data_IF_898917032610
#
_entry.id   IF_898917032610
#
_cell.length_a   1.000
_cell.length_b   1.000
_cell.length_c   1.000
_cell.angle_alpha   90.00
_cell.angle_beta   90.00
_cell.angle_gamma   90.00
#
_symmetry.space_group_name_H-M   'P 1'
#
loop_
_entity.id
_entity.type
_entity.pdbx_description
1 polymer ?
#
# COMPACT_ATOMS: atom_id res chain seq x y z
N UNK A 1 8.21 -34.68 -2.04
CA UNK A 1 7.72 -32.92 -1.51
C UNK A 1 8.66 -32.27 -2.24
N UNK A 2 7.99 -31.61 -3.14
CA UNK A 2 8.32 -30.56 -3.82
C UNK A 2 9.54 -29.56 -3.25
N UNK A 3 10.42 -29.04 -3.77
CA UNK A 3 11.00 -27.79 -3.12
C UNK A 3 10.14 -26.76 -2.86
N UNK A 4 9.49 -26.30 -1.77
CA UNK A 4 8.89 -25.12 -1.82
C UNK A 4 9.12 -23.70 -2.02
N UNK A 5 8.24 -22.95 -2.37
CA UNK A 5 8.60 -22.03 -2.92
C UNK A 5 9.47 -21.02 -1.84
N UNK A 6 9.82 -20.19 -2.34
CA UNK A 6 11.05 -19.08 -1.05
C UNK A 6 9.94 -18.75 -0.15
N UNK A 7 8.86 -17.84 -0.78
CA UNK A 7 7.32 -17.26 -0.03
C UNK A 7 6.58 -17.88 1.13
N UNK A 8 6.74 -19.56 0.24
CA UNK A 8 5.93 -20.59 1.05
C UNK A 8 6.11 -20.61 2.44
N UNK A 9 7.81 -20.16 3.14
CA UNK A 9 8.41 -20.57 4.19
C UNK A 9 9.01 -18.59 5.11
N UNK A 10 8.38 -18.74 6.08
CA UNK A 10 9.39 -17.32 6.62
C UNK A 10 10.29 -17.85 7.88
N UNK A 11 11.26 -17.02 8.34
CA UNK A 11 11.35 -17.41 9.70
C UNK A 11 11.32 -15.78 10.83
N UNK A 12 10.07 -15.81 10.41
CA UNK A 12 9.59 -14.35 11.51
C UNK A 12 8.58 -14.97 12.53
N UNK A 13 8.73 -14.11 13.73
CA UNK A 13 7.78 -14.57 14.82
C UNK A 13 6.61 -14.37 14.80
N UNK A 14 5.88 -14.54 15.86
CA UNK A 14 4.70 -13.73 16.49
C UNK A 14 5.06 -12.18 17.21
N UNK A 15 5.95 -12.53 17.77
CA UNK A 15 6.84 -11.01 18.06
C UNK A 15 6.82 -10.15 17.49
N UNK A 16 7.72 -10.09 16.27
CA UNK A 16 8.23 -9.13 15.21
C UNK A 16 6.71 -9.00 14.69
N UNK A 17 5.64 -9.92 14.33
CA UNK A 17 4.36 -9.36 13.47
C UNK A 17 3.50 -8.54 14.35
N UNK A 18 3.67 -8.51 15.76
CA UNK A 18 2.75 -8.00 16.63
C UNK A 18 3.34 -6.77 16.70
N UNK A 19 4.91 -6.53 17.01
CA UNK A 19 5.28 -5.37 17.03
C UNK A 19 6.03 -4.58 15.83
N UNK A 20 5.29 -5.19 14.69
CA UNK A 20 5.05 -3.89 13.22
C UNK A 20 4.04 -3.96 13.19
N UNK A 21 3.03 -4.88 13.82
CA UNK A 21 1.50 -3.76 13.85
C UNK A 21 0.68 -3.28 14.73
N UNK A 22 1.78 -3.60 15.92
CA UNK A 22 1.81 -1.90 16.83
C UNK A 22 2.30 -0.72 16.15
N UNK A 23 3.32 -1.31 15.70
CA UNK A 23 3.88 0.26 14.95
C UNK A 23 2.85 0.91 13.57
N UNK A 24 2.33 0.17 13.26
CA UNK A 24 1.57 0.91 12.23
C UNK A 24 0.40 1.00 12.58
N UNK A 25 -0.39 0.53 13.11
CA UNK A 25 -1.94 0.82 13.66
C UNK A 25 -1.73 2.21 14.94
N UNK A 26 -0.58 2.29 15.86
CA UNK A 26 -0.41 3.13 16.75
C UNK A 26 0.91 3.78 16.68
N UNK A 27 1.81 3.27 16.07
CA UNK A 27 3.08 3.98 16.04
C UNK A 27 2.92 5.28 14.82
N UNK A 28 2.75 4.75 14.06
CA UNK A 28 2.58 5.78 12.87
C UNK A 28 0.94 6.43 13.07
N UNK A 29 -0.32 6.83 13.86
CA UNK A 29 -0.76 7.13 14.11
C UNK A 29 -0.20 8.36 14.67
N UNK A 30 0.37 8.37 16.19
CA UNK A 30 1.28 9.00 17.34
C UNK A 30 2.04 9.40 16.57
N UNK A 31 3.17 8.92 16.39
CA UNK A 31 4.33 9.48 15.98
C UNK A 31 4.01 10.40 14.58
N UNK A 32 3.56 10.02 13.57
CA UNK A 32 3.52 10.27 12.52
C UNK A 32 2.28 11.36 11.95
N UNK A 33 0.85 10.92 12.27
CA UNK A 33 -0.13 11.93 12.29
C UNK A 33 -0.29 12.63 13.20
N UNK A 34 -0.20 12.65 14.09
CA UNK A 34 -0.55 13.55 15.45
C UNK A 34 0.69 14.11 15.63
N UNK A 35 2.14 13.79 15.73
CA UNK A 35 3.16 14.65 16.07
C UNK A 35 3.98 15.27 14.77
N UNK A 36 4.36 14.47 13.66
CA UNK A 36 4.93 14.68 12.39
C UNK A 36 4.48 15.69 11.63
N UNK A 37 3.34 15.37 10.83
CA UNK A 37 2.33 15.82 10.35
C UNK A 37 1.56 17.05 10.27
N UNK A 38 1.55 17.55 11.45
CA UNK A 38 1.68 19.31 11.59
C UNK A 38 2.66 20.31 11.58
N UNK A 39 3.72 19.38 11.87
CA UNK A 39 5.01 20.27 11.95
C UNK A 39 5.34 20.47 11.12
N UNK A 40 5.10 19.15 9.46
CA UNK A 40 5.35 19.52 8.37
C UNK A 40 4.29 20.61 7.64
N UNK A 41 3.09 20.70 8.17
CA UNK A 41 2.32 21.54 7.81
C UNK A 41 2.51 23.28 8.14
N UNK A 42 2.87 23.01 9.28
CA UNK A 42 3.60 24.54 10.25
C UNK A 42 5.10 25.17 8.98
N UNK A 43 5.78 24.02 8.93
CA UNK A 43 7.41 24.40 8.32
C UNK A 43 6.58 24.90 7.08
N UNK A 44 6.24 24.05 6.45
CA UNK A 44 5.97 24.38 5.04
C UNK A 44 4.89 25.09 4.59
N UNK A 45 4.16 26.01 5.48
CA UNK A 45 2.68 26.37 5.06
C UNK A 45 1.73 25.74 4.42
N UNK A 46 1.96 24.53 4.04
CA UNK A 46 1.05 23.89 3.06
C UNK A 46 0.82 21.93 3.90
N UNK A 47 -0.84 22.46 3.56
CA UNK A 47 -1.81 21.02 4.04
C UNK A 47 -1.18 20.25 2.74
N UNK A 48 -0.85 20.59 1.77
CA UNK A 48 -0.93 19.43 0.33
C UNK A 48 0.96 19.03 0.78
N UNK A 49 2.24 19.97 0.62
CA UNK A 49 3.24 19.16 0.92
C UNK A 49 3.73 18.71 2.53
N UNK A 50 3.01 18.82 3.34
CA UNK A 50 2.66 18.79 4.31
C UNK A 50 2.29 17.13 4.50
N UNK A 51 1.54 17.11 3.88
CA UNK A 51 0.34 15.50 3.57
C UNK A 51 1.18 14.86 2.52
N UNK A 52 2.20 15.23 1.74
CA UNK A 52 2.98 14.60 0.44
C UNK A 52 4.08 13.91 1.04
N UNK A 53 4.89 13.85 2.09
CA UNK A 53 5.46 14.40 3.08
C UNK A 53 5.54 12.20 4.25
N UNK A 54 4.22 12.49 4.30
CA UNK A 54 3.78 11.61 5.68
C UNK A 54 4.05 10.28 4.88
N UNK A 55 3.69 10.13 3.26
CA UNK A 55 3.82 8.64 3.11
C UNK A 55 5.63 8.15 2.94
N UNK A 56 6.17 9.32 2.60
CA UNK A 56 7.93 9.27 2.89
C UNK A 56 7.91 8.80 4.37
N UNK A 57 7.36 9.56 5.46
CA UNK A 57 7.86 9.13 7.03
C UNK A 57 7.42 7.79 7.35
N UNK A 58 6.18 7.02 7.13
CA UNK A 58 6.13 6.34 6.82
C UNK A 58 6.65 5.05 6.96
N UNK A 59 6.89 5.18 5.50
CA UNK A 59 7.96 4.35 4.76
C UNK A 59 9.32 4.02 5.10
N UNK A 60 10.01 5.39 5.75
CA UNK A 60 11.06 5.44 6.81
C UNK A 60 10.83 4.22 7.52
N UNK A 61 9.80 4.76 8.55
CA UNK A 61 9.58 4.31 10.07
C UNK A 61 9.09 2.75 10.26
N UNK A 62 8.39 2.15 8.79
CA UNK A 62 7.91 1.03 8.61
C UNK A 62 9.05 -0.03 8.09
N UNK A 63 9.57 0.24 6.87
CA UNK A 63 10.71 -0.15 6.40
C UNK A 63 11.89 -0.74 7.23
N UNK A 64 12.28 0.27 8.22
CA UNK A 64 13.33 0.45 8.61
C UNK A 64 13.32 -0.43 10.01
N UNK A 65 12.12 -0.30 10.65
CA UNK A 65 11.37 -1.25 11.87
C UNK A 65 11.56 -3.13 10.91
N UNK A 66 10.88 -2.88 9.92
CA UNK A 66 11.08 -4.11 9.18
C UNK A 66 12.37 -4.82 9.41
N UNK A 67 13.32 -4.08 8.43
CA UNK A 67 14.51 -4.55 8.10
C UNK A 67 15.25 -4.92 9.61
N UNK A 68 15.60 -3.85 10.30
CA UNK A 68 16.03 -4.27 11.51
C UNK A 68 15.37 -5.44 12.34
N UNK A 69 13.63 -5.85 12.49
CA UNK A 69 13.79 -6.62 13.21
C UNK A 69 13.36 -8.05 12.38
N UNK A 70 13.10 -8.02 11.10
CA UNK A 70 12.53 -9.02 10.73
C UNK A 70 13.91 -9.98 9.41
N UNK A 71 14.73 -8.70 8.62
CA UNK A 71 15.57 -8.54 7.61
C UNK A 71 16.39 -9.13 7.61
N UNK A 72 17.33 -7.95 8.81
CA UNK A 72 18.83 -7.86 8.56
C UNK A 72 19.27 -9.35 9.55
N UNK A 73 20.11 -9.92 8.63
CA UNK A 73 21.17 -10.95 8.88
C UNK A 73 20.30 -12.30 8.06
N UNK A 74 19.07 -11.94 7.20
CA UNK A 74 18.32 -13.18 6.35
C UNK A 74 18.18 -12.97 5.15
N UNK A 75 19.12 -12.54 4.39
CA UNK A 75 19.09 -12.35 2.97
C UNK A 75 19.40 -11.27 2.21
N UNK A 76 18.57 -10.23 2.64
CA UNK A 76 18.04 -8.76 2.68
C UNK A 76 16.57 -8.75 2.26
N UNK A 77 16.37 -7.75 0.87
CA UNK A 77 15.01 -7.06 0.61
C UNK A 77 14.65 -8.53 -0.09
N UNK A 78 15.25 -8.99 -0.67
CA UNK A 78 14.47 -10.32 -0.95
C UNK A 78 14.08 -11.22 -0.71
N UNK A 79 13.83 -11.00 0.68
CA UNK A 79 13.02 -11.56 1.44
C UNK A 79 11.48 -11.26 1.96
N UNK A 80 11.49 -9.62 1.23
CA UNK A 80 10.26 -9.19 1.51
C UNK A 80 10.34 -9.19 0.22
N UNK A 81 10.40 -9.97 -0.99
CA UNK A 81 10.14 -10.12 -2.35
C UNK A 81 10.58 -9.33 -3.25
N UNK A 82 11.23 -8.01 -2.90
CA UNK A 82 11.79 -7.41 -3.80
C UNK A 82 13.00 -8.37 -4.78
N UNK A 83 12.20 -8.95 -5.64
CA UNK A 83 12.91 -10.18 -6.66
C UNK A 83 12.34 -10.18 -8.26
N UNK A 84 13.16 -10.03 -9.05
CA UNK A 84 12.61 -9.65 -10.60
C UNK A 84 11.59 -11.11 -10.28
N UNK A 85 10.61 -10.76 -11.52
CA UNK A 85 9.50 -11.54 -11.93
C UNK A 85 9.59 -12.07 -13.53
N UNK A 86 8.70 -13.01 -13.62
CA UNK A 86 8.82 -13.48 -15.39
C UNK A 86 7.95 -12.51 -16.23
N UNK A 87 8.53 -12.34 -17.53
CA UNK A 87 7.74 -11.82 -18.64
C UNK A 87 6.27 -11.81 -18.44
N UNK A 88 6.04 -12.94 -18.23
CA UNK A 88 4.36 -13.42 -18.99
C UNK A 88 3.33 -12.81 -17.73
N UNK A 89 4.02 -12.42 -16.15
CA UNK A 89 2.88 -11.72 -15.42
C UNK A 89 2.35 -10.43 -16.30
N UNK A 90 3.17 -9.60 -17.19
CA UNK A 90 2.61 -8.39 -17.64
C UNK A 90 1.20 -8.49 -18.43
N UNK A 91 0.70 -9.73 -18.75
CA UNK A 91 -0.62 -9.65 -18.99
C UNK A 91 -1.86 -9.86 -18.27
N UNK A 92 -1.26 -10.38 -16.94
CA UNK A 92 -2.02 -10.62 -15.96
C UNK A 92 -2.16 -8.92 -14.94
N UNK A 93 -1.06 -7.99 -15.06
CA UNK A 93 -0.89 -7.09 -14.94
C UNK A 93 -1.57 -6.13 -15.70
N UNK A 94 -1.74 -6.29 -16.28
CA UNK A 94 -2.80 -5.34 -17.50
C UNK A 94 -4.51 -5.85 -17.37
N UNK A 95 -4.06 -6.97 -17.60
CA UNK A 95 -5.77 -7.38 -17.12
C UNK A 95 -6.42 -7.17 -15.70
N UNK A 96 -5.85 -7.48 -14.97
CA UNK A 96 -6.15 -6.92 -13.17
C UNK A 96 -6.38 -5.78 -12.94
N UNK A 97 -5.15 -4.59 -13.61
CA UNK A 97 -5.31 -3.13 -13.72
C UNK A 97 -6.47 -2.73 -14.22
N UNK A 98 -6.83 -2.86 -15.35
CA UNK A 98 -8.49 -2.84 -15.89
C UNK A 98 -9.11 -3.51 -15.50
N UNK A 99 -9.06 -4.71 -14.88
CA UNK A 99 -10.45 -5.48 -13.83
C UNK A 99 -10.14 -3.87 -12.47
N UNK A 100 -9.60 -3.77 -12.03
CA UNK A 100 -9.68 -2.86 -10.70
C UNK A 100 -10.06 -1.76 -10.74
N UNK A 101 -9.95 -0.92 -12.44
CA UNK A 101 -10.48 0.27 -12.33
C UNK A 101 -11.73 0.31 -12.73
N UNK A 102 -12.32 -1.27 -13.16
CA UNK A 102 -13.74 -0.96 -13.51
C UNK A 102 -14.03 -1.34 -12.47
N UNK A 103 -13.90 -2.13 -11.81
CA UNK A 103 -14.65 -2.47 -10.37
C UNK A 103 -14.72 -1.38 -9.26
N UNK A 104 -12.70 -1.07 -9.06
CA UNK A 104 -12.91 0.11 -7.99
C UNK A 104 -14.05 1.82 -8.50
N UNK A 105 -14.57 1.75 -9.39
CA UNK A 105 -15.52 2.52 -10.38
C UNK A 105 -16.56 2.33 -10.25
N UNK A 106 -17.06 1.13 -10.41
CA UNK A 106 -18.40 0.76 -9.68
C UNK A 106 -18.82 0.95 -8.33
N UNK A 107 -17.49 0.03 -7.31
CA UNK A 107 -17.75 0.63 -6.00
C UNK A 107 -17.82 1.89 -5.30
N UNK A 108 -16.89 2.54 -5.80
CA UNK A 108 -17.16 4.05 -5.58
C UNK A 108 -18.66 4.57 -5.63
N UNK A 109 -18.80 4.53 -6.70
CA UNK A 109 -20.36 4.77 -7.64
C UNK A 109 -21.64 4.17 -6.16
N UNK A 110 -21.71 2.56 -6.33
CA UNK A 110 -22.27 2.38 -5.97
C UNK A 110 -22.34 2.62 -3.97
N UNK A 111 -21.28 2.91 -3.38
CA UNK A 111 -21.20 3.12 -1.51
C UNK A 111 -21.29 5.06 -1.61
N UNK A 112 -21.70 5.83 -2.73
CA UNK A 112 -21.82 7.09 -3.03
C UNK A 112 -23.21 6.96 -2.49
N UNK A 113 -24.24 5.75 -3.24
CA UNK A 113 -25.70 5.56 -3.16
C UNK A 113 -26.03 5.29 -1.59
N UNK A 114 -25.43 4.49 -1.00
CA UNK A 114 -25.24 4.12 0.13
C UNK A 114 -24.59 5.44 1.00
N UNK A 115 -24.76 6.59 1.33
CA UNK A 115 -24.36 7.55 1.75
C UNK A 115 -22.89 8.07 2.14
N UNK A 116 -22.12 6.49 1.31
CA UNK A 116 -20.23 7.39 1.40
C UNK A 116 -19.89 8.35 0.79
N UNK A 117 -19.10 9.25 1.74
CA UNK A 117 -18.58 10.53 0.86
C UNK A 117 -17.61 10.17 0.02
N UNK A 118 -17.54 11.14 -1.64
CA UNK A 118 -16.60 11.11 -2.15
C UNK A 118 -15.66 11.97 -2.44
N UNK A 119 -15.11 13.03 -1.49
CA UNK A 119 -14.58 14.04 -0.95
C UNK A 119 -13.36 13.31 0.02
N UNK A 120 -12.26 14.08 -0.45
CA UNK A 120 -10.80 13.38 0.13
C UNK A 120 -10.08 14.64 0.08
N UNK A 121 -9.51 15.09 1.36
CA UNK A 121 -8.71 15.90 1.86
C UNK A 121 -7.11 16.07 1.02
N UNK A 122 -6.83 15.11 0.57
CA UNK A 122 -5.63 14.88 -0.44
C UNK A 122 -5.77 15.51 -1.46
N UNK A 123 -7.08 14.72 -2.11
CA UNK A 123 -7.01 15.17 -3.50
C UNK A 123 -7.92 16.64 -3.91
N UNK A 124 -8.38 17.04 -2.73
CA UNK A 124 -8.98 18.75 -2.87
C UNK A 124 -7.72 19.50 -2.43
N UNK A 125 -6.62 19.38 -1.30
CA UNK A 125 -5.79 20.16 -1.45
C UNK A 125 -4.77 19.77 -2.68
N UNK A 126 -4.73 19.13 -3.90
CA UNK A 126 -4.20 18.97 -4.64
C UNK A 126 -5.27 19.80 -6.16
N UNK A 127 -5.84 19.82 -5.75
CA UNK A 127 -6.89 20.99 -6.58
C UNK A 127 -6.85 21.69 -5.83
N UNK A 128 -6.73 22.37 -5.11
CA UNK A 128 -6.65 23.95 -4.41
C UNK A 128 -5.89 24.51 -5.25
N UNK A 129 -4.48 24.12 -5.16
CA UNK A 129 -3.27 24.57 -5.06
C UNK A 129 -2.37 23.96 -6.35
N UNK A 130 -3.11 23.45 -7.77
CA UNK A 130 -2.74 22.88 -8.60
C UNK A 130 -2.10 23.52 -9.69
N UNK A 131 -0.68 22.77 -10.21
CA UNK A 131 0.42 22.90 -10.52
C UNK A 131 0.98 21.57 -11.31
N UNK A 132 1.60 21.83 -12.37
CA UNK A 132 2.41 21.26 -12.77
C UNK A 132 3.71 20.26 -11.56
N UNK A 133 4.61 21.31 -11.09
CA UNK A 133 4.45 20.66 -9.82
C UNK A 133 4.63 19.57 -9.21
N UNK A 134 3.69 19.97 -8.17
CA UNK A 134 2.20 19.69 -7.41
C UNK A 134 1.72 18.19 -7.60
N UNK A 135 1.23 18.33 -9.17
CA UNK A 135 0.73 16.71 -9.68
C UNK A 135 2.08 16.04 -10.05
N UNK A 136 3.29 16.43 -10.00
CA UNK A 136 4.45 16.08 -10.10
C UNK A 136 4.86 15.15 -8.75
N UNK A 137 4.85 16.12 -7.90
CA UNK A 137 5.39 15.45 -6.57
C UNK A 137 3.80 14.61 -5.87
N UNK A 138 2.52 15.50 -6.31
CA UNK A 138 1.83 14.01 -5.94
C UNK A 138 2.11 12.76 -6.57
N UNK A 139 2.20 12.62 -8.01
CA UNK A 139 2.26 11.51 -8.45
C UNK A 139 3.79 10.78 -7.89
N UNK A 140 4.74 11.48 -7.60
CA UNK A 140 6.08 10.70 -6.97
C UNK A 140 5.86 10.08 -5.59
N UNK A 141 5.12 10.73 -4.70
CA UNK A 141 4.29 10.55 -3.03
C UNK A 141 3.51 9.30 -3.75
N UNK A 142 2.56 9.29 -3.95
CA UNK A 142 1.27 8.14 -4.27
C UNK A 142 1.36 7.11 -5.17
N UNK A 143 1.84 7.50 -6.59
CA UNK A 143 2.23 6.43 -7.51
C UNK A 143 3.41 6.04 -7.30
N UNK A 144 4.35 6.07 -6.65
CA UNK A 144 5.79 5.25 -7.03
C UNK A 144 5.85 5.44 -4.96
N UNK A 145 6.50 6.03 -4.30
CA UNK A 145 6.92 6.07 -3.09
C UNK A 145 5.63 4.78 -2.23
N UNK A 146 4.44 5.63 -2.31
CA UNK A 146 3.64 4.84 -1.08
C UNK A 146 3.14 2.86 -1.67
N UNK A 147 3.10 2.68 -3.10
CA UNK A 147 3.37 1.43 -3.55
C UNK A 147 4.62 0.71 -3.20
N UNK A 148 5.56 1.17 -3.51
CA UNK A 148 7.36 0.55 -3.03
C UNK A 148 6.95 0.00 -1.43
N UNK A 149 6.73 0.86 -0.29
CA UNK A 149 7.09 0.77 0.63
C UNK A 149 5.38 -0.29 1.14
N UNK A 150 4.06 -0.10 0.96
CA UNK A 150 3.06 -0.49 1.10
C UNK A 150 2.99 -2.22 0.34
N UNK A 151 3.47 -2.22 -0.69
CA UNK A 151 3.94 -3.91 -0.66
C UNK A 151 4.82 -4.04 -0.33
N UNK A 152 5.97 -3.63 0.06
CA UNK A 152 7.18 -4.54 0.77
C UNK A 152 6.04 -4.54 1.90
N UNK A 153 5.72 -4.09 2.93
CA UNK A 153 5.21 -4.26 4.14
C UNK A 153 4.25 -5.39 4.25
N UNK A 154 3.05 -5.06 3.65
CA UNK A 154 1.87 -6.18 3.45
C UNK A 154 2.02 -7.28 2.06
N UNK A 155 2.60 -6.93 1.34
CA UNK A 155 2.35 -8.32 0.46
C UNK A 155 3.89 -8.92 0.95
N UNK A 156 4.91 -8.66 1.16
CA UNK A 156 5.90 -8.81 1.50
C UNK A 156 6.07 -9.09 2.83
N UNK A 157 5.46 -9.12 3.83
CA UNK A 157 5.55 -9.08 5.42
C UNK A 157 4.57 -9.76 5.39
N UNK A 158 3.42 -9.22 6.14
CA UNK A 158 2.21 -9.13 6.61
C UNK A 158 1.59 -10.78 5.78
N UNK A 159 1.14 -10.69 4.93
CA UNK A 159 0.40 -11.76 4.05
C UNK A 159 1.32 -12.60 3.40
N UNK A 160 2.55 -13.17 3.65
CA UNK A 160 3.78 -13.88 3.55
C UNK A 160 3.79 -14.58 5.47
N UNK A 161 3.84 -13.42 6.25
CA UNK A 161 3.70 -13.95 7.64
C UNK A 161 2.47 -14.91 7.68
N UNK A 162 1.25 -14.59 7.31
CA UNK A 162 -0.13 -14.99 7.95
C UNK A 162 -0.40 -16.20 6.97
N UNK A 163 -0.24 -16.01 5.51
CA UNK A 163 -0.32 -16.92 4.61
C UNK A 163 0.33 -18.70 4.99
N UNK A 164 2.06 -18.36 5.66
CA UNK A 164 2.69 -19.21 6.37
C UNK A 164 1.90 -20.36 7.18
N UNK A 165 1.57 -19.38 8.07
CA UNK A 165 0.85 -20.09 9.65
C UNK A 165 -0.82 -20.67 9.25
N UNK A 166 -1.02 -19.66 8.81
CA UNK A 166 -3.23 -19.83 8.32
C UNK A 166 -3.03 -20.68 7.24
N UNK A 167 -2.34 -20.57 6.36
CA UNK A 167 -3.11 -21.15 5.15
C UNK A 167 -3.32 -19.74 4.20
N UNK A 168 -3.13 -20.18 3.22
CA UNK A 168 -3.53 -19.20 1.67
C UNK A 168 -4.80 -18.63 1.81
N UNK A 169 -5.96 -19.09 1.83
CA UNK A 169 -6.74 -18.18 2.26
C UNK A 169 -7.92 -17.43 3.15
N UNK A 170 -7.15 -17.64 4.11
CA UNK A 170 -6.88 -17.00 5.46
C UNK A 170 -5.50 -15.66 5.72
N UNK A 171 -4.92 -16.08 5.16
CA UNK A 171 -3.94 -15.13 4.85
C UNK A 171 -4.38 -14.06 3.51
N UNK A 172 -4.78 -14.52 2.57
CA UNK A 172 -5.34 -13.20 1.90
C UNK A 172 -6.32 -12.44 2.79
N UNK A 173 -7.63 -12.87 2.94
CA UNK A 173 -8.79 -12.34 3.79
C UNK A 173 -8.10 -11.55 5.09
N UNK A 174 -7.52 -12.16 6.05
CA UNK A 174 -6.91 -10.94 7.06
C UNK A 174 -5.30 -10.14 6.57
N UNK A 175 -4.77 -10.49 5.59
CA UNK A 175 -3.94 -8.99 5.17
C UNK A 175 -4.59 -8.15 4.07
N UNK A 176 -5.49 -8.63 3.86
CA UNK A 176 -6.76 -7.32 2.64
C UNK A 176 -7.36 -6.65 3.84
N UNK A 177 -7.55 -7.04 4.95
CA UNK A 177 -8.86 -5.94 5.90
C UNK A 177 -7.22 -5.80 6.33
N UNK A 178 -6.28 -6.25 6.85
CA UNK A 178 -5.22 -5.41 7.82
C UNK A 178 -4.89 -3.65 6.37
N UNK A 179 -4.66 -4.15 5.54
CA UNK A 179 -4.24 -3.19 4.11
C UNK A 179 -5.05 -2.46 4.33
N UNK A 180 -6.61 -2.93 4.38
CA UNK A 180 -7.59 -1.96 4.07
C UNK A 180 -7.46 -0.74 5.28
N UNK A 181 -7.55 -1.51 6.74
CA UNK A 181 -7.85 -0.66 8.00
C UNK A 181 -6.84 0.38 8.05
N UNK A 182 -5.71 -0.02 7.74
CA UNK A 182 -4.63 0.93 7.67
C UNK A 182 -4.87 2.43 6.84
N UNK A 183 -5.67 2.41 6.27
CA UNK A 183 -6.19 3.52 4.96
C UNK A 183 -7.04 4.16 6.16
N UNK A 184 -7.78 3.94 7.02
CA UNK A 184 -8.84 4.97 8.15
C UNK A 184 -8.24 6.00 8.78
N UNK A 185 -8.69 7.44 8.09
CA UNK A 185 -10.18 7.22 8.39
C UNK A 185 -10.44 7.75 6.63
N UNK A 186 -9.75 7.54 5.92
CA UNK A 186 -10.53 7.48 4.08
C UNK A 186 -10.80 6.25 4.01
N UNK A 187 -12.20 6.37 4.81
CA UNK A 187 -13.13 5.28 4.57
C UNK A 187 -13.81 5.57 3.16
N UNK A 188 -14.23 6.13 2.28
CA UNK A 188 -15.01 6.44 1.28
C UNK A 188 -13.49 5.40 0.20
N UNK A 189 -12.70 5.06 0.36
CA UNK A 189 -11.71 4.75 -0.63
C UNK A 189 -11.39 2.69 0.73
N UNK A 190 -12.04 2.93 1.24
CA UNK A 190 -11.70 1.23 1.92
C UNK A 190 -12.60 0.06 1.28
N UNK A 191 -13.78 0.08 0.16
CA UNK A 191 -14.30 -1.00 -0.50
C UNK A 191 -13.21 -1.60 -1.40
N UNK A 192 -12.61 -0.44 -2.11
CA UNK A 192 -11.56 -0.33 -2.96
C UNK A 192 -10.28 -0.85 -2.77
N UNK A 193 -9.81 -0.33 -1.64
CA UNK A 193 -8.56 -0.73 -0.75
C UNK A 193 -8.43 -2.09 -0.58
N UNK A 194 -9.79 -2.48 -0.15
CA UNK A 194 -10.03 -4.33 -0.18
C UNK A 194 -10.15 -5.25 -0.70
N UNK A 195 -10.72 -4.65 -1.71
CA UNK A 195 -10.52 -5.39 -3.66
C UNK A 195 -9.29 -5.49 -4.38
N UNK A 196 -8.51 -4.29 -4.30
CA UNK A 196 -7.03 -4.02 -4.46
C UNK A 196 -6.05 -4.77 -3.12
N UNK A 197 -6.68 -5.20 -2.05
CA UNK A 197 -5.92 -6.21 -1.47
C UNK A 197 -5.28 -6.83 -2.02
N UNK A 198 -6.80 -7.70 -2.17
CA UNK A 198 -6.78 -9.40 -2.85
C UNK A 198 -6.43 -9.16 -3.96
N UNK A 199 -6.21 -8.39 -5.20
CA UNK A 199 -5.35 -8.71 -6.41
C UNK A 199 -3.87 -8.77 -6.30
N UNK A 200 -3.73 -7.62 -5.33
CA UNK A 200 -2.19 -7.24 -5.13
C UNK A 200 -1.45 -8.31 -4.76
N UNK A 201 -2.18 -9.40 -3.38
CA UNK A 201 -1.57 -10.79 -2.88
C UNK A 201 -1.74 -11.22 -4.00
N UNK A 202 -2.81 -11.42 -4.80
CA UNK A 202 -2.90 -12.84 -5.79
C UNK A 202 -1.88 -12.41 -6.80
N UNK A 203 -1.36 -11.46 -7.16
CA UNK A 203 -0.32 -11.54 -8.05
C UNK A 203 0.82 -11.10 -7.59
N UNK A 204 1.34 -11.13 -5.96
CA UNK A 204 2.53 -11.67 -5.48
C UNK A 204 2.82 -13.26 -5.01
N UNK A 205 1.40 -13.96 -5.03
CA UNK A 205 1.02 -15.05 -4.65
C UNK A 205 1.83 -16.30 -6.33
N UNK A 206 1.23 -15.57 -7.18
CA UNK A 206 1.67 -16.05 -8.52
C UNK A 206 3.46 -16.06 -8.88
N UNK A 207 3.86 -14.86 -8.25
CA UNK A 207 4.79 -14.23 -9.21
C UNK A 207 6.49 -14.31 -7.70
N UNK A 208 5.83 -14.28 -6.68
CA UNK A 208 6.85 -14.33 -5.89
C UNK A 208 7.74 -13.08 -5.77
N UNK A 209 7.03 -11.88 -6.21
CA UNK A 209 7.90 -10.62 -6.16
C UNK A 209 6.52 -9.58 -6.04
N UNK A 210 7.39 -8.75 -5.45
CA UNK A 210 6.29 -7.57 -4.75
C UNK A 210 6.10 -6.84 -6.48
N UNK A 211 6.83 -6.76 -7.18
CA UNK A 211 6.79 -5.81 -8.73
C UNK A 211 5.28 -5.50 -9.18
N UNK A 212 5.28 -6.80 -9.91
CA UNK A 212 3.67 -6.68 -9.99
C UNK A 212 2.86 -6.40 -9.31
N UNK A 213 2.51 -6.17 -8.38
CA UNK A 213 1.96 -5.20 -7.45
C UNK A 213 1.99 -3.65 -7.31
N UNK A 214 3.03 -3.78 -7.19
CA UNK A 214 3.70 -2.03 -7.53
C UNK A 214 3.71 -1.12 -8.44
N UNK A 215 3.64 -2.18 -9.27
CA UNK A 215 3.42 -1.72 -10.81
C UNK A 215 1.88 -1.38 -10.79
N UNK A 216 0.70 -2.17 -10.56
CA UNK A 216 -0.35 -2.03 -10.87
C UNK A 216 -1.13 -1.18 -9.71
N UNK A 217 -0.44 -1.37 -8.39
CA UNK A 217 -0.87 -0.27 -7.60
C UNK A 217 -0.63 1.41 -7.66
N UNK A 218 0.71 1.23 -8.37
CA UNK A 218 1.29 2.72 -8.76
C UNK A 218 0.82 3.43 -9.91
N UNK A 219 0.22 2.67 -10.72
CA UNK A 219 -0.97 2.69 -11.82
C UNK A 219 -1.81 2.94 -11.62
N UNK A 220 -3.02 2.63 -11.14
CA UNK A 220 -3.72 3.15 -10.49
C UNK A 220 -4.00 3.88 -9.44
N UNK A 221 -2.86 4.37 -8.82
CA UNK A 221 -2.97 5.67 -8.28
C UNK A 221 -2.73 6.74 -8.74
N UNK A 222 -1.99 6.77 -10.27
CA UNK A 222 -1.48 7.90 -11.36
C UNK A 222 -2.97 7.90 -11.55
N UNK A 223 -3.60 6.88 -12.40
CA UNK A 223 -4.73 7.66 -12.73
C UNK A 223 -6.03 8.07 -12.21
N UNK A 224 -5.95 7.44 -10.73
CA UNK A 224 -6.67 8.50 -10.12
C UNK A 224 -6.20 10.14 -9.57
N UNK A 225 -5.06 10.27 -9.55
CA UNK A 225 -4.65 11.60 -9.62
C UNK A 225 -4.64 12.31 -10.33
N UNK A 226 -4.23 12.09 -11.92
CA UNK A 226 -4.87 12.53 -13.03
C UNK A 226 -6.05 12.65 -13.60
N UNK A 227 -7.29 11.95 -12.99
CA UNK A 227 -8.63 12.11 -12.97
C UNK A 227 -9.02 12.84 -12.22
N UNK A 228 -8.37 13.20 -10.98
CA UNK A 228 -9.30 14.41 -9.97
C UNK A 228 -8.56 15.32 -10.87
N UNK A 229 -7.21 15.36 -11.03
CA UNK A 229 -7.34 17.06 -11.65
C UNK A 229 -7.06 17.42 -13.23
N UNK A 230 -8.20 16.57 -14.01
CA UNK A 230 -8.45 16.51 -15.49
C UNK A 230 -9.57 17.32 -15.62
N UNK A 231 -10.56 17.78 -14.19
CA UNK A 231 -12.16 17.75 -13.92
C UNK A 231 -11.75 19.50 -13.32
#
# INVERSE_FOLDING_TARGET
>A
MGNLRFWEQDNWTWSIFWGLMLLEFIGVVVIVKIYIQPVYKEWLGSSLYGGMLVGPTIAILLLTALYLWGIKGKGGWGEAGVRAFQRSEWKRMVLWGIVLMVVGTILIFLTAQLGNDVDNAKTDSLKESMSGINIILALLSAAVLSPLYEEIFYRGFVYRFLRVRLGVGVGFMASALIFTAAHYPTTNAMPVNFVDGLVFEWLYEKSGSIWPSVIVHGVLNAISILAVVSF
#
